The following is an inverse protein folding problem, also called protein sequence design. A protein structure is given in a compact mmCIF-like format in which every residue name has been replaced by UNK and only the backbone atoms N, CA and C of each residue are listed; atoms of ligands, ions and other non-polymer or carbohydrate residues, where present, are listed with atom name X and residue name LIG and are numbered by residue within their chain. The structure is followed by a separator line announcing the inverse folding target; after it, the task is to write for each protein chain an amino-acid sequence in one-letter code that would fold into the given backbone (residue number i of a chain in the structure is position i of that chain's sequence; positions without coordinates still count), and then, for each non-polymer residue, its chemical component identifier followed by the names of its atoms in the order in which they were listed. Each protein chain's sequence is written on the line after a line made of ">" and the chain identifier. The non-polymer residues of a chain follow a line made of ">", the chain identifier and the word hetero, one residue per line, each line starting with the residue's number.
data_IF_618009110515
#
_entry.id   IF_618009110515
#
_cell.length_a   1.000
_cell.length_b   1.000
_cell.length_c   1.000
_cell.angle_alpha   90.00
_cell.angle_beta   90.00
_cell.angle_gamma   90.00
#
_symmetry.space_group_name_H-M   'P 1'
#
loop_
_entity.id
_entity.type
_entity.pdbx_description
1 polymer ?
#
# COMPACT_ATOMS: atom_id res chain seq x y z
N UNK A 1 -5.60 -22.46 -12.91
CA UNK A 1 -6.46 -22.14 -14.40
C UNK A 1 -7.90 -22.06 -14.02
N UNK A 2 -8.24 -20.97 -13.47
CA UNK A 2 -9.60 -20.38 -12.99
C UNK A 2 -10.56 -20.04 -14.54
N UNK A 3 -11.20 -20.67 -14.94
CA UNK A 3 -11.87 -20.70 -15.93
C UNK A 3 -13.11 -19.60 -15.64
N UNK A 4 -13.19 -18.21 -16.58
CA UNK A 4 -13.95 -17.18 -16.40
C UNK A 4 -15.73 -17.98 -17.45
N UNK A 5 -16.38 -18.21 -16.25
CA UNK A 5 -17.52 -18.19 -17.21
C UNK A 5 -18.60 -16.83 -17.51
N UNK A 6 -18.64 -16.93 -18.26
CA UNK A 6 -19.93 -16.69 -19.29
C UNK A 6 -21.28 -15.19 -18.95
N UNK A 7 -20.85 -15.44 -17.19
CA UNK A 7 -21.78 -14.27 -17.00
C UNK A 7 -21.23 -13.07 -16.25
N UNK A 8 -20.30 -12.10 -16.97
CA UNK A 8 -19.51 -11.25 -16.45
C UNK A 8 -20.13 -9.90 -16.40
N UNK A 9 -21.20 -9.90 -14.67
CA UNK A 9 -21.13 -8.47 -14.45
C UNK A 9 -19.79 -8.08 -13.98
N UNK A 10 -19.76 -6.75 -14.11
CA UNK A 10 -18.17 -6.22 -14.13
C UNK A 10 -18.18 -6.36 -12.35
N UNK A 11 -16.57 -6.84 -11.98
CA UNK A 11 -16.57 -7.06 -10.58
C UNK A 11 -16.19 -4.97 -10.16
N UNK A 12 -16.17 -4.42 -10.80
CA UNK A 12 -16.12 -2.66 -10.60
C UNK A 12 -17.69 -2.72 -9.90
N UNK A 13 -18.29 -2.88 -10.49
CA UNK A 13 -19.87 -2.36 -9.76
C UNK A 13 -20.36 -3.27 -8.39
N UNK A 14 -19.77 -4.51 -8.51
CA UNK A 14 -20.18 -4.90 -6.97
C UNK A 14 -19.14 -4.26 -6.10
N UNK A 15 -18.18 -3.87 -6.34
CA UNK A 15 -17.34 -3.33 -5.21
C UNK A 15 -17.80 -1.85 -4.46
N UNK A 16 -18.03 -0.90 -6.34
CA UNK A 16 -18.53 0.14 -5.40
C UNK A 16 -19.65 0.09 -4.48
N UNK A 17 -20.89 -1.04 -4.61
CA UNK A 17 -21.71 -0.89 -3.84
C UNK A 17 -22.00 -1.22 -2.03
N UNK A 18 -20.37 -1.64 -2.04
CA UNK A 18 -20.03 -2.48 -0.66
C UNK A 18 -19.04 -1.18 -0.21
N UNK A 19 -17.85 -0.06 -0.81
CA UNK A 19 -17.28 0.36 -0.65
C UNK A 19 -17.76 1.94 0.35
N UNK A 20 -19.01 2.51 0.30
CA UNK A 20 -19.90 3.60 1.37
C UNK A 20 -19.77 2.87 2.48
N UNK A 21 -20.35 1.32 2.60
CA UNK A 21 -21.00 1.03 3.56
C UNK A 21 -19.54 0.36 4.61
N UNK A 22 -18.32 0.76 3.92
CA UNK A 22 -17.10 0.32 4.79
C UNK A 22 -16.71 2.08 5.33
N UNK A 23 -17.72 2.67 5.29
CA UNK A 23 -17.00 4.02 5.83
C UNK A 23 -16.23 4.89 4.65
N UNK A 24 -15.87 4.44 3.87
CA UNK A 24 -14.96 4.82 2.38
C UNK A 24 -15.93 6.15 1.79
N UNK A 25 -15.33 6.97 1.85
CA UNK A 25 -15.67 8.70 0.77
C UNK A 25 -15.86 7.99 -0.73
N UNK A 26 -16.48 8.67 -1.24
CA UNK A 26 -17.02 8.55 -3.13
C UNK A 26 -15.91 8.38 -3.26
N UNK A 27 -16.27 6.91 -4.54
CA UNK A 27 -14.78 7.01 -4.97
C UNK A 27 -15.30 7.21 -6.52
N UNK A 28 -14.50 7.51 -7.28
CA UNK A 28 -14.86 7.17 -8.98
C UNK A 28 -15.03 5.80 -9.46
N UNK A 29 -15.95 5.32 -9.94
CA UNK A 29 -15.60 3.98 -10.46
C UNK A 29 -14.64 3.76 -11.53
N UNK A 30 -14.07 4.50 -12.52
CA UNK A 30 -13.27 4.65 -13.07
C UNK A 30 -11.64 4.45 -12.53
N UNK A 31 -11.47 4.43 -11.41
CA UNK A 31 -10.40 4.80 -10.40
C UNK A 31 -10.12 3.86 -9.99
N UNK A 32 -11.21 2.17 -10.13
CA UNK A 32 -10.92 1.09 -9.43
C UNK A 32 -10.43 0.03 -10.56
N UNK A 33 -9.32 -0.71 -9.93
CA UNK A 33 -8.34 -1.65 -10.34
C UNK A 33 -8.78 -3.13 -9.15
N UNK A 34 -9.39 -3.93 -10.38
CA UNK A 34 -9.65 -5.75 -9.80
C UNK A 34 -8.20 -5.78 -9.55
N UNK A 35 -8.14 -6.58 -8.56
CA UNK A 35 -6.45 -7.35 -8.62
C UNK A 35 -6.67 -8.79 -8.13
N UNK A 36 -6.03 -9.42 -8.61
CA UNK A 36 -5.44 -11.05 -8.18
C UNK A 36 -5.86 -11.18 -6.40
N UNK A 37 -5.79 -10.34 -5.67
CA UNK A 37 -5.75 -9.99 -3.80
C UNK A 37 -4.71 -8.71 -3.44
N UNK A 38 -4.62 -9.00 -2.27
CA UNK A 38 -3.53 -7.83 -1.51
C UNK A 38 -2.42 -7.74 -2.31
N UNK A 39 -1.73 -9.22 -2.41
CA UNK A 39 -0.29 -9.24 -2.29
C UNK A 39 0.08 -8.66 -3.89
N UNK A 40 -0.58 -8.53 -5.07
CA UNK A 40 -0.37 -7.74 -6.50
C UNK A 40 -1.07 -6.63 -6.16
N UNK A 41 -2.11 -6.07 -5.10
CA UNK A 41 -2.35 -4.74 -4.80
C UNK A 41 -1.20 -3.95 -4.21
N UNK A 42 -0.61 -4.69 -3.49
CA UNK A 42 0.67 -3.96 -2.72
C UNK A 42 1.96 -3.63 -4.20
N UNK A 43 1.96 -4.53 -4.63
CA UNK A 43 3.34 -4.90 -5.32
C UNK A 43 2.72 -3.51 -6.29
N UNK A 44 1.68 -3.71 -7.22
CA UNK A 44 1.70 -2.57 -7.57
C UNK A 44 1.19 -1.16 -7.46
N UNK A 45 1.31 -0.65 -6.20
CA UNK A 45 1.02 0.36 -5.43
C UNK A 45 3.04 0.95 -5.20
N UNK A 46 3.55 -0.21 -4.62
CA UNK A 46 5.05 -0.06 -4.45
C UNK A 46 5.56 0.15 -5.60
N UNK A 47 5.59 -0.52 -6.69
CA UNK A 47 5.95 -0.10 -8.29
C UNK A 47 5.46 1.21 -8.67
N UNK A 48 4.39 1.92 -8.56
CA UNK A 48 3.94 3.41 -8.71
C UNK A 48 4.50 4.50 -8.18
N UNK A 49 4.82 4.31 -6.62
CA UNK A 49 5.20 4.87 -5.67
C UNK A 49 7.40 4.75 -5.87
N UNK A 50 7.42 3.72 -6.13
CA UNK A 50 8.94 3.43 -5.80
C UNK A 50 9.78 4.26 -7.36
N UNK A 51 9.20 4.77 -8.28
CA UNK A 51 9.88 5.68 -9.28
C UNK A 51 10.63 6.55 -9.20
N UNK A 52 10.07 7.35 -7.72
CA UNK A 52 10.82 8.44 -7.01
C UNK A 52 10.77 8.38 -5.41
N UNK A 53 10.70 7.10 -5.01
CA UNK A 53 11.17 7.31 -3.41
C UNK A 53 11.43 5.63 -3.29
N UNK A 54 12.48 5.27 -2.84
CA UNK A 54 13.16 3.99 -2.72
C UNK A 54 13.03 3.70 -1.06
N UNK A 55 12.47 4.52 -0.28
CA UNK A 55 12.28 3.76 1.01
C UNK A 55 10.83 3.67 1.46
N UNK A 56 10.46 2.98 2.48
CA UNK A 56 9.22 2.36 2.97
C UNK A 56 9.17 2.30 4.01
N UNK A 57 8.06 3.15 5.37
CA UNK A 57 7.93 2.83 6.56
C UNK A 57 6.93 1.62 6.32
N UNK A 58 7.19 0.67 7.52
CA UNK A 58 6.40 -0.42 7.71
C UNK A 58 6.25 -0.58 9.17
N UNK A 59 5.36 -1.53 9.88
CA UNK A 59 5.52 -1.83 11.16
C UNK A 59 6.41 -3.14 11.65
N UNK A 60 6.85 -3.29 13.01
CA UNK A 60 7.81 -3.82 13.13
C UNK A 60 7.07 -4.85 14.61
N UNK A 61 6.59 -6.00 14.24
CA UNK A 61 6.16 -6.66 13.04
C UNK A 61 5.30 -6.54 11.84
N UNK A 62 6.08 -6.47 10.34
CA UNK A 62 5.40 -6.11 9.30
C UNK A 62 4.53 -7.23 8.66
N UNK A 63 3.46 -7.56 8.17
CA UNK A 63 2.86 -9.03 7.36
C UNK A 63 4.33 -8.85 6.25
N UNK A 64 4.50 -10.18 6.42
CA UNK A 64 5.34 -10.95 6.21
C UNK A 64 5.31 -11.24 4.52
N UNK A 65 4.18 -10.92 3.89
CA UNK A 65 4.31 -10.89 2.26
C UNK A 65 4.76 -9.54 2.09
N UNK A 66 4.39 -8.62 2.55
CA UNK A 66 4.51 -6.88 2.06
C UNK A 66 5.79 -7.40 2.11
N UNK A 67 6.55 -7.39 3.41
CA UNK A 67 8.21 -7.69 3.51
C UNK A 67 8.86 -8.37 2.61
N UNK A 68 8.33 -9.40 1.85
CA UNK A 68 8.78 -9.96 0.49
C UNK A 68 9.19 -9.29 -0.52
N UNK A 69 7.68 -9.13 -0.80
CA UNK A 69 7.31 -7.76 -2.16
C UNK A 69 8.69 -6.53 -1.69
N UNK A 70 8.66 -5.85 -0.97
CA UNK A 70 9.26 -4.66 -0.76
C UNK A 70 10.77 -5.20 -0.93
N UNK A 71 11.53 -5.97 -0.52
CA UNK A 71 12.60 -6.83 -0.87
C UNK A 71 12.89 -7.41 -1.93
N UNK A 72 12.10 -7.79 -2.66
CA UNK A 72 12.31 -7.63 -4.18
C UNK A 72 11.79 -6.76 -5.20
N UNK A 73 11.35 -5.80 -4.98
CA UNK A 73 11.58 -4.23 -5.81
C UNK A 73 12.03 -3.65 -5.11
N UNK A 74 13.87 -4.53 -4.41
CA UNK A 74 14.79 -3.54 -3.50
C UNK A 74 14.05 -1.62 -3.28
N UNK A 75 13.22 -2.07 -2.41
CA UNK A 75 13.00 -0.82 -1.64
C UNK A 75 14.06 -0.73 -0.34
N UNK A 76 14.28 0.44 0.18
CA UNK A 76 14.85 0.40 1.88
C UNK A 76 13.52 0.41 2.74
N UNK A 77 13.49 -0.36 3.54
CA UNK A 77 12.37 -0.59 4.23
C UNK A 77 12.89 -0.14 6.09
N UNK A 78 12.06 0.77 6.23
CA UNK A 78 11.90 1.39 7.77
C UNK A 78 11.18 0.57 8.54
N UNK A 79 11.37 -0.38 9.48
CA UNK A 79 10.27 -0.50 10.58
C UNK A 79 10.10 0.81 11.15
N UNK A 80 8.86 0.77 11.75
CA UNK A 80 8.44 2.10 12.89
C UNK A 80 7.89 0.57 13.82
N UNK A 81 7.70 1.27 15.15
CA UNK A 81 7.85 0.53 16.29
C UNK A 81 5.94 0.57 16.63
N UNK A 82 5.43 -0.73 16.37
CA UNK A 82 3.73 -0.60 16.63
C UNK A 82 3.65 -0.76 17.56
N UNK A 83 2.86 -0.50 18.80
CA UNK A 83 2.46 -0.98 20.28
C UNK A 83 1.37 -1.57 19.99
N UNK A 84 0.32 -2.02 21.15
CA UNK A 84 -0.77 -2.24 21.12
C UNK A 84 -1.59 -1.78 20.44
N UNK A 85 -1.94 -0.30 20.45
CA UNK A 85 -2.44 0.14 19.36
C UNK A 85 -2.21 0.80 18.42
N UNK A 86 -1.32 -0.08 17.57
CA UNK A 86 -0.48 0.32 16.33
C UNK A 86 0.88 1.22 16.15
N UNK A 87 0.71 1.94 15.40
CA UNK A 87 1.85 2.57 14.85
C UNK A 87 1.30 4.27 16.17
N UNK A 88 2.51 4.24 17.06
CA UNK A 88 2.59 5.62 17.06
C UNK A 88 2.99 7.01 16.47
N UNK A 89 1.98 7.37 15.80
CA UNK A 89 1.87 8.50 15.10
C UNK A 89 2.75 9.80 15.36
N UNK A 90 3.45 10.05 16.69
CA UNK A 90 4.11 11.02 16.90
C UNK A 90 5.45 10.55 16.82
N UNK A 91 5.90 8.90 17.17
CA UNK A 91 6.87 8.84 17.17
C UNK A 91 7.44 8.63 15.33
N UNK A 92 6.49 8.19 14.82
CA UNK A 92 6.68 7.79 13.25
C UNK A 92 6.64 9.07 12.82
N UNK A 93 6.19 10.41 12.97
CA UNK A 93 6.37 11.89 12.28
C UNK A 93 7.58 12.22 12.90
N UNK A 94 8.47 11.70 13.96
CA UNK A 94 9.85 12.44 14.10
C UNK A 94 10.65 11.52 13.24
N UNK A 95 10.61 9.92 13.24
CA UNK A 95 11.22 9.39 12.08
C UNK A 95 11.05 9.81 11.19
N UNK A 96 10.25 10.49 10.37
CA UNK A 96 9.87 11.06 9.05
C UNK A 96 10.54 12.25 8.90
N UNK A 97 10.69 13.29 9.59
CA UNK A 97 11.01 14.42 9.81
C UNK A 97 12.34 13.95 9.75
N UNK A 98 13.36 13.25 11.24
CA UNK A 98 14.57 13.09 10.77
C UNK A 98 15.06 12.66 9.19
N UNK A 99 14.03 11.92 8.73
CA UNK A 99 14.71 11.66 7.12
C UNK A 99 14.92 12.57 6.31
N UNK A 100 13.41 13.46 6.03
CA UNK A 100 13.79 14.71 5.34
C UNK A 100 14.96 15.81 5.70
N UNK A 101 15.30 15.78 6.91
CA UNK A 101 16.49 16.74 7.48
C UNK A 101 17.75 15.64 6.85
N UNK A 102 18.06 15.15 6.88
CA UNK A 102 19.67 14.02 6.22
C UNK A 102 19.48 13.80 4.82
N UNK A 103 18.43 14.75 4.08
CA UNK A 103 18.56 15.07 2.55
C UNK A 103 18.45 13.53 1.44
N UNK A 104 17.17 13.03 2.25
CA UNK A 104 16.44 11.70 1.67
C UNK A 104 15.71 12.46 0.48
N UNK A 105 15.39 13.56 -0.04
CA UNK A 105 14.83 13.85 -1.38
C UNK A 105 15.87 13.52 -2.79
N UNK A 106 15.45 12.74 -3.47
CA UNK A 106 15.65 12.93 -4.60
C UNK A 106 15.58 14.66 -5.20
N UNK A 107 17.24 15.29 -5.66
CA UNK A 107 16.86 16.36 -6.33
C UNK A 107 15.41 16.32 -7.09
N UNK A 108 14.89 17.27 -8.26
CA UNK A 108 14.07 17.59 -8.91
C UNK A 108 14.47 16.97 -10.24
#
# INVERSE_FOLDING_TARGET
>A
MYRQNGDRGDGRLNILAVLPCLGSRVVDPDTLMVTAGNSQAISHAAMVFSKTNKRVFVEEPTYFLAHDIFRELRLDLKGVHAGENGIDVRCCAGDLNKWRLIGGGCSP
#
